data_IF_943000784914
#
_entry.id   IF_943000784914
#
_cell.length_a   1.000
_cell.length_b   1.000
_cell.length_c   1.000
_cell.angle_alpha   90.00
_cell.angle_beta   90.00
_cell.angle_gamma   90.00
#
_symmetry.space_group_name_H-M   'P 1'
#
loop_
_entity.id
_entity.type
_entity.pdbx_description
1 polymer ?
#
# COMPACT_ATOMS: atom_id res chain seq x y z
N UNK A 1 -25.43 17.68 -1.38
CA UNK A 1 -24.92 17.49 -0.43
C UNK A 1 -23.58 16.71 -0.05
N UNK A 2 -22.49 16.49 0.49
CA UNK A 2 -21.36 15.64 1.12
C UNK A 2 -22.48 14.23 1.33
N UNK A 3 -22.17 12.95 0.77
CA UNK A 3 -22.62 12.04 1.30
C UNK A 3 -22.00 11.29 2.93
N UNK A 4 -22.44 10.77 3.38
CA UNK A 4 -21.26 9.77 4.50
C UNK A 4 -20.32 9.86 4.82
N UNK A 5 -19.59 8.86 3.70
CA UNK A 5 -18.36 8.90 3.38
C UNK A 5 -17.71 10.18 3.37
N UNK A 6 -18.10 11.34 2.65
CA UNK A 6 -17.38 12.61 2.57
C UNK A 6 -17.18 13.14 3.94
N UNK A 7 -18.18 13.15 4.50
CA UNK A 7 -18.22 13.55 5.69
C UNK A 7 -17.75 13.32 7.13
N UNK A 8 -17.67 11.49 6.75
CA UNK A 8 -16.77 10.62 7.93
C UNK A 8 -15.66 10.89 7.98
N UNK A 9 -15.37 11.01 6.71
CA UNK A 9 -13.96 11.34 6.37
C UNK A 9 -12.87 12.32 6.34
N UNK A 10 -14.07 13.71 6.06
CA UNK A 10 -13.49 15.07 6.59
C UNK A 10 -13.22 15.37 7.81
N UNK A 11 -13.89 14.64 8.49
CA UNK A 11 -13.55 14.55 10.13
C UNK A 11 -12.47 13.98 10.43
N UNK A 12 -11.49 13.23 9.65
CA UNK A 12 -10.47 12.27 9.55
C UNK A 12 -9.16 12.82 8.78
N UNK A 13 -9.44 14.12 8.35
CA UNK A 13 -8.77 15.01 7.43
C UNK A 13 -8.26 14.10 6.34
N UNK A 14 -9.42 13.50 5.89
CA UNK A 14 -8.85 12.68 4.67
C UNK A 14 -9.32 12.79 3.49
N UNK A 15 -8.37 13.11 2.07
CA UNK A 15 -8.85 13.32 0.65
C UNK A 15 -9.35 11.82 0.54
N UNK A 16 -10.22 11.68 -0.22
CA UNK A 16 -10.96 10.34 -0.60
C UNK A 16 -10.96 10.62 -2.51
N UNK A 17 -10.55 9.54 -2.93
CA UNK A 17 -10.92 9.37 -4.30
C UNK A 17 -11.94 7.82 -4.71
N UNK A 18 -12.34 7.69 -5.88
CA UNK A 18 -12.95 6.48 -6.03
C UNK A 18 -12.57 4.86 -5.53
N UNK A 19 -11.62 5.17 -5.20
CA UNK A 19 -10.54 4.18 -4.48
C UNK A 19 -10.11 4.80 -3.71
N UNK A 20 -9.88 3.93 -2.43
CA UNK A 20 -8.88 4.37 -1.58
C UNK A 20 -8.18 3.32 -0.63
N UNK A 21 -6.45 3.54 -0.68
CA UNK A 21 -5.91 2.60 0.06
C UNK A 21 -5.68 2.80 1.18
N UNK A 22 -5.70 2.35 2.11
CA UNK A 22 -5.58 2.59 4.10
C UNK A 22 -4.16 1.70 4.04
N UNK A 23 -3.14 2.06 4.30
CA UNK A 23 -1.99 1.77 4.32
C UNK A 23 -1.31 2.14 6.10
N UNK A 24 -0.25 1.28 6.80
CA UNK A 24 -0.02 1.22 7.81
C UNK A 24 0.54 2.59 8.21
N UNK A 25 0.99 3.24 8.03
CA UNK A 25 2.04 4.46 8.32
C UNK A 25 2.16 5.52 7.15
N UNK A 26 2.46 6.98 7.38
CA UNK A 26 2.81 8.21 7.14
C UNK A 26 3.60 8.08 6.06
N UNK A 27 5.11 6.92 6.67
CA UNK A 27 6.25 6.98 5.71
C UNK A 27 5.38 6.06 4.56
N UNK A 28 4.86 5.60 4.59
CA UNK A 28 4.06 4.57 2.94
C UNK A 28 3.42 5.40 2.16
N UNK A 29 2.76 6.25 2.89
CA UNK A 29 1.81 7.15 2.01
C UNK A 29 2.58 8.53 1.56
N UNK A 30 3.87 8.30 1.90
CA UNK A 30 4.72 9.76 1.71
C UNK A 30 5.96 8.90 0.49
N UNK A 31 6.31 7.86 0.76
CA UNK A 31 6.87 6.80 -0.64
C UNK A 31 6.30 7.05 -2.07
N UNK A 32 4.98 6.16 -1.52
CA UNK A 32 3.76 6.10 -3.06
C UNK A 32 3.62 8.03 -3.48
N UNK A 33 3.62 8.80 -2.84
CA UNK A 33 3.11 10.31 -3.14
C UNK A 33 4.54 10.37 -4.06
N UNK A 34 5.66 10.70 -3.12
CA UNK A 34 7.23 10.85 -3.94
C UNK A 34 7.04 9.93 -5.22
N UNK A 35 7.08 9.13 -5.16
CA UNK A 35 7.22 8.18 -6.65
C UNK A 35 6.15 8.50 -7.67
N UNK A 36 4.95 9.01 -7.04
CA UNK A 36 3.77 9.18 -8.27
C UNK A 36 4.35 10.96 -9.23
N UNK A 37 4.92 11.59 -7.74
CA UNK A 37 5.37 12.32 -8.11
C UNK A 37 6.33 12.91 -9.56
N UNK A 38 7.59 11.62 -9.01
CA UNK A 38 8.66 11.56 -10.16
C UNK A 38 8.10 11.03 -11.35
N UNK A 39 6.98 10.34 -11.34
CA UNK A 39 6.55 9.43 -12.20
C UNK A 39 6.07 10.70 -13.60
N UNK A 40 5.21 11.31 -12.84
CA UNK A 40 3.82 12.80 -13.13
C UNK A 40 5.04 13.64 -13.98
N UNK A 41 6.65 14.05 -12.91
CA UNK A 41 7.49 14.99 -13.96
C UNK A 41 8.31 14.24 -14.74
N UNK A 42 8.53 13.17 -15.14
CA UNK A 42 9.09 12.12 -15.82
C UNK A 42 8.36 11.86 -17.27
N UNK A 43 7.26 11.90 -17.12
CA UNK A 43 6.24 11.09 -18.13
C UNK A 43 4.70 11.64 -18.76
N UNK A 44 4.32 12.72 -17.67
CA UNK A 44 3.67 13.69 -18.08
C UNK A 44 1.94 12.82 -17.35
N UNK A 45 1.87 11.67 -16.30
CA UNK A 45 1.28 10.81 -16.05
C UNK A 45 0.99 10.74 -14.45
N UNK A 46 -0.30 11.00 -14.74
CA UNK A 46 -0.82 10.74 -12.57
C UNK A 46 -1.19 9.46 -12.44
N UNK A 47 -0.11 8.98 -11.68
CA UNK A 47 -0.31 7.89 -11.27
C UNK A 47 -1.52 7.62 -10.32
N UNK A 48 -1.59 8.41 -9.16
CA UNK A 48 -2.70 8.49 -8.34
C UNK A 48 -3.99 8.86 -8.51
N UNK A 49 -4.04 10.18 -10.01
CA UNK A 49 -4.79 10.73 -10.63
C UNK A 49 -6.11 11.87 -9.48
N UNK A 50 -7.25 11.48 -10.16
CA UNK A 50 -8.27 12.34 -9.10
C UNK A 50 -9.27 10.84 -8.63
N UNK A 51 -8.66 9.19 -9.01
CA UNK A 51 -9.38 8.13 -8.57
C UNK A 51 -9.16 7.37 -7.89
N UNK A 52 -7.21 7.44 -7.53
CA UNK A 52 -6.79 6.73 -6.28
C UNK A 52 -6.61 7.36 -5.60
N UNK A 53 -6.58 7.33 -4.05
CA UNK A 53 -5.89 8.08 -3.03
C UNK A 53 -5.80 6.80 -2.05
N UNK A 54 -4.41 7.33 -1.23
CA UNK A 54 -3.23 6.17 -0.25
C UNK A 54 -3.35 7.45 0.73
N UNK A 55 -4.20 6.70 2.16
CA UNK A 55 -3.95 7.02 3.27
C UNK A 55 -3.38 6.60 4.45
N UNK A 56 -2.79 7.27 5.61
CA UNK A 56 -2.30 6.51 6.59
C UNK A 56 -3.57 5.77 7.17
N UNK A 57 -3.41 4.98 7.80
CA UNK A 57 -5.08 4.38 8.97
C UNK A 57 -5.00 5.19 10.19
N UNK A 58 -4.19 5.98 10.75
CA UNK A 58 -3.74 6.72 11.67
C UNK A 58 -2.49 7.59 11.90
N UNK A 59 -2.35 8.19 13.07
CA UNK A 59 -0.88 9.13 12.97
C UNK A 59 -0.07 8.22 14.56
N UNK A 60 1.05 8.13 13.97
CA UNK A 60 1.86 7.03 15.39
C UNK A 60 1.39 6.04 16.06
N UNK A 61 1.14 6.30 16.90
CA UNK A 61 0.22 4.86 17.84
C UNK A 61 -1.06 4.75 17.43
N UNK A 62 -1.94 5.95 16.30
CA UNK A 62 -2.97 5.40 15.83
C UNK A 62 -3.22 4.53 15.00
N UNK A 63 -1.92 4.91 14.11
CA UNK A 63 -1.47 3.80 12.90
C UNK A 63 -1.22 2.50 12.88
N UNK A 64 -0.59 1.66 12.08
CA UNK A 64 -0.39 0.42 11.95
C UNK A 64 -1.33 -0.71 11.67
N UNK A 65 -1.43 -1.99 11.54
CA UNK A 65 -1.84 -2.79 11.63
C UNK A 65 -3.61 -2.74 12.45
N UNK A 66 -3.38 -2.08 13.20
CA UNK A 66 -4.71 -1.90 14.30
C UNK A 66 -5.36 -0.99 13.92
N UNK A 67 -4.50 0.39 13.24
CA UNK A 67 -5.24 1.48 12.22
C UNK A 67 -5.85 0.71 11.35
N UNK A 68 -5.61 -0.08 10.77
CA UNK A 68 -6.53 -0.57 9.76
C UNK A 68 -7.61 -1.30 9.89
N UNK A 69 -7.35 -2.17 11.05
CA UNK A 69 -8.48 -3.52 11.48
C UNK A 69 -9.10 -2.33 12.28
N UNK A 70 -9.07 -1.44 12.47
CA UNK A 70 -10.60 -0.51 13.30
C UNK A 70 -11.17 0.19 12.38
N UNK A 71 -10.32 1.23 10.93
CA UNK A 71 -10.94 2.15 10.45
C UNK A 71 -11.48 1.24 9.07
N UNK A 72 -11.05 0.34 8.28
CA UNK A 72 -11.37 -0.15 6.96
C UNK A 72 -12.82 -0.96 7.27
N UNK A 73 -13.02 -1.73 8.59
CA UNK A 73 -14.72 -2.02 8.46
C UNK A 73 -15.33 -1.03 8.65
N UNK A 74 -15.17 0.11 9.32
CA UNK A 74 -16.06 1.44 9.32
C UNK A 74 -16.35 1.85 8.32
N UNK A 75 -15.29 2.09 7.70
CA UNK A 75 -15.58 2.90 6.20
C UNK A 75 -16.11 2.11 4.89
N UNK A 76 -16.00 0.73 5.05
CA UNK A 76 -16.77 -0.43 4.24
C UNK A 76 -18.10 0.06 4.69
N UNK A 77 -18.55 -0.14 5.87
CA UNK A 77 -19.82 -0.53 6.66
C UNK A 77 -20.75 1.24 5.78
N UNK A 78 -19.60 2.34 6.01
CA UNK A 78 -20.24 3.49 5.72
C UNK A 78 -20.55 3.73 4.02
N UNK A 79 -19.68 3.21 3.37
CA UNK A 79 -19.66 3.24 2.27
C UNK A 79 -21.25 2.49 1.35
N UNK A 80 -20.98 1.35 1.71
CA UNK A 80 -22.36 0.42 2.16
C UNK A 80 -23.53 0.81 2.27
N UNK A 81 -23.50 2.07 3.44
CA UNK A 81 -25.06 3.02 3.67
C UNK A 81 -24.95 4.01 2.80
N UNK A 82 -24.22 4.52 2.10
CA UNK A 82 -24.02 5.86 1.08
C UNK A 82 -23.79 4.93 -0.10
N UNK A 83 -24.83 4.13 -1.29
CA UNK A 83 -24.48 4.08 -2.55
C UNK A 83 -24.96 5.12 -3.46
N UNK A 84 -24.30 5.55 -4.87
CA UNK A 84 -25.29 6.21 -5.78
C UNK A 84 -26.16 6.02 -5.85
N UNK A 85 -27.22 7.13 -7.09
CA UNK A 85 -28.47 6.54 -7.41
C UNK A 85 -28.81 5.47 -8.18
N UNK A 86 -28.01 4.63 -8.68
CA UNK A 86 -28.18 3.12 -9.04
C UNK A 86 -28.00 2.18 -8.21
N UNK A 87 -27.61 2.46 -6.64
CA UNK A 87 -27.27 1.37 -5.85
C UNK A 87 -26.01 0.89 -5.93
N UNK A 88 -25.12 1.29 -6.83
CA UNK A 88 -23.40 0.77 -7.09
C UNK A 88 -22.95 1.63 -5.93
N UNK A 89 -21.63 1.07 -5.15
CA UNK A 89 -20.36 1.90 -3.95
C UNK A 89 -20.17 2.93 -5.17
N UNK A 90 -20.17 4.26 -4.12
CA UNK A 90 -19.73 5.80 -4.66
C UNK A 90 -18.11 5.24 -4.30
N UNK A 91 -17.70 4.81 -3.46
CA UNK A 91 -16.23 4.83 -2.94
C UNK A 91 -15.68 3.00 -2.66
N UNK A 92 -14.80 2.94 -2.87
CA UNK A 92 -14.11 1.44 -2.46
C UNK A 92 -13.34 1.82 -1.68
N UNK A 93 -12.90 1.47 -0.54
CA UNK A 93 -11.58 0.99 0.96
C UNK A 93 -10.82 -0.18 0.73
N UNK A 94 -9.95 -0.21 0.41
CA UNK A 94 -9.12 -1.63 0.67
C UNK A 94 -8.17 -0.72 1.61
N UNK A 95 -6.96 -2.48 2.47
CA UNK A 95 -6.08 -2.10 3.08
C UNK A 95 -4.87 -2.79 2.57
N UNK A 96 -3.81 -2.31 2.63
CA UNK A 96 -2.33 -2.85 2.40
C UNK A 96 -1.69 -2.87 3.69
N UNK A 97 -1.28 -3.89 4.14
CA UNK A 97 -0.75 -4.41 5.09
C UNK A 97 1.25 -4.73 5.13
N UNK A 98 2.05 -4.82 5.66
CA UNK A 98 3.22 -5.32 5.59
C UNK A 98 2.93 -6.84 5.65
N UNK A 99 4.16 -7.06 5.21
CA UNK A 99 4.13 -8.98 5.09
C UNK A 99 4.99 -9.59 6.35
N UNK A 100 4.96 -8.63 7.83
CA UNK A 100 5.83 -8.89 8.79
C UNK A 100 4.53 -10.02 9.84
N UNK A 101 5.15 -10.33 10.76
CA UNK A 101 4.33 -11.11 11.69
C UNK A 101 2.82 -10.23 12.33
N UNK A 102 2.97 -9.04 12.22
CA UNK A 102 1.71 -8.30 12.52
C UNK A 102 0.76 -8.18 11.58
N UNK A 103 1.26 -7.91 10.65
CA UNK A 103 0.22 -7.35 9.23
C UNK A 103 0.16 -8.78 8.78
N UNK A 104 0.67 -10.21 8.51
CA UNK A 104 0.03 -11.66 8.62
C UNK A 104 -0.90 -12.00 9.94
N UNK A 105 -0.86 -11.71 11.19
CA UNK A 105 -1.77 -11.72 11.89
C UNK A 105 -3.58 -10.67 11.91
N UNK A 106 -2.96 -9.40 11.66
CA UNK A 106 -4.24 -8.44 11.19
C UNK A 106 -4.99 -9.12 10.59
N UNK A 107 -4.43 -9.67 8.96
CA UNK A 107 -4.88 -9.62 7.67
C UNK A 107 -5.86 -11.12 8.13
N UNK A 108 -5.84 -11.86 9.18
CA UNK A 108 -6.45 -13.00 9.45
C UNK A 108 -7.42 -12.87 11.05
N UNK A 109 -7.19 -11.96 11.46
CA UNK A 109 -8.07 -11.36 12.55
C UNK A 109 -8.62 -10.81 11.62
N UNK A 110 -8.99 -9.63 10.91
CA UNK A 110 -9.85 -8.83 10.32
C UNK A 110 -11.05 -9.62 9.35
N UNK A 111 -10.42 -10.78 9.29
CA UNK A 111 -11.09 -11.51 8.11
C UNK A 111 -12.02 -12.59 8.89
N UNK A 112 -11.77 -12.29 10.13
CA UNK A 112 -12.52 -13.45 11.34
C UNK A 112 -13.95 -12.55 11.94
N UNK A 113 -13.56 -11.00 12.05
CA UNK A 113 -14.78 -10.25 12.47
C UNK A 113 -15.69 -9.47 11.36
N UNK A 114 -15.23 -9.60 10.13
CA UNK A 114 -15.88 -9.51 9.43
C UNK A 114 -15.56 -10.26 7.74
N UNK A 115 -16.66 -10.57 7.64
CA UNK A 115 -16.52 -12.22 6.64
C UNK A 115 -16.78 -11.46 5.66
N UNK A 116 -16.73 -10.55 5.25
CA UNK A 116 -17.18 -9.78 4.06
C UNK A 116 -15.83 -9.14 3.41
N UNK A 117 -14.96 -9.37 4.11
CA UNK A 117 -12.96 -9.06 4.03
C UNK A 117 -12.70 -10.07 3.90
N UNK A 118 -12.53 -10.26 2.36
CA UNK A 118 -11.43 -11.17 2.11
C UNK A 118 -9.82 -10.88 1.89
N UNK A 119 -8.72 -11.59 1.97
CA UNK A 119 -7.91 -11.75 1.63
C UNK A 119 -7.42 -11.30 0.32
N UNK A 120 -6.72 -10.38 -0.35
CA UNK A 120 -6.49 -10.38 -1.96
C UNK A 120 -7.56 -9.77 -2.63
N UNK A 121 -8.75 -9.46 -2.19
CA UNK A 121 -9.80 -8.25 -2.58
C UNK A 121 -9.97 -7.40 -1.95
N UNK A 122 -10.62 -7.25 -0.99
CA UNK A 122 -10.43 -5.97 0.04
C UNK A 122 -9.12 -5.68 0.92
N UNK A 123 -8.29 -6.88 1.49
CA UNK A 123 -7.17 -6.30 2.33
C UNK A 123 -6.37 -7.56 1.47
N UNK A 124 -5.12 -6.55 1.66
CA UNK A 124 -4.00 -6.90 0.75
C UNK A 124 -2.14 -7.45 1.70
N UNK A 125 -1.49 -8.37 1.99
CA UNK A 125 -0.15 -7.94 2.40
C UNK A 125 0.75 -7.75 1.33
N UNK A 126 1.67 -6.78 1.41
CA UNK A 126 2.53 -6.56 0.63
C UNK A 126 3.70 -7.72 0.44
N UNK A 127 3.86 -8.10 -1.20
CA UNK A 127 4.83 -9.01 -0.99
C UNK A 127 5.60 -8.50 -2.01
N UNK A 128 6.52 -9.68 -2.55
CA UNK A 128 7.90 -8.85 -3.73
C UNK A 128 7.41 -9.18 -4.62
N UNK A 129 6.32 -9.66 -4.80
CA UNK A 129 5.64 -9.71 -6.47
C UNK A 129 4.39 -9.51 -5.96
N UNK A 130 3.60 -8.32 -6.20
CA UNK A 130 2.38 -7.85 -6.09
C UNK A 130 1.41 -8.40 -7.66
N UNK A 131 0.81 -9.15 -7.94
CA UNK A 131 0.44 -9.84 -8.70
C UNK A 131 -0.56 -8.96 -9.05
N UNK A 132 -1.11 -8.57 -10.30
CA UNK A 132 -2.33 -8.23 -10.78
C UNK A 132 -3.65 -8.73 -10.77
N UNK A 133 -4.71 -8.67 -10.46
CA UNK A 133 -5.84 -9.15 -10.31
C UNK A 133 -6.54 -9.10 -12.10
N UNK A 134 -6.32 -8.84 -12.54
CA UNK A 134 -6.76 -8.97 -14.13
C UNK A 134 -8.20 -8.79 -14.87
N UNK A 135 -9.45 -8.84 -13.54
CA UNK A 135 -10.25 -9.66 -13.54
C UNK A 135 -10.80 -10.65 -12.97
N UNK A 136 -9.78 -11.18 -12.98
CA UNK A 136 -10.09 -12.32 -12.12
C UNK A 136 -10.76 -12.45 -10.74
N UNK A 137 -11.47 -13.99 -10.54
CA UNK A 137 -12.16 -13.39 -9.05
C UNK A 137 -11.42 -13.64 -7.83
N UNK A 138 -11.51 -13.76 -6.68
CA UNK A 138 -10.73 -13.75 -5.31
C UNK A 138 -9.60 -14.67 -5.29
N UNK A 139 -10.20 -15.93 -5.40
CA UNK A 139 -10.10 -17.15 -5.31
C UNK A 139 -8.61 -17.50 -5.99
N UNK A 140 -9.12 -17.36 -7.14
CA UNK A 140 -7.69 -16.80 -8.51
C UNK A 140 -6.46 -15.93 -8.09
N UNK A 141 -7.06 -14.88 -7.63
CA UNK A 141 -5.99 -13.79 -7.37
C UNK A 141 -5.30 -14.21 -6.25
N UNK A 142 -5.68 -14.98 -5.04
CA UNK A 142 -5.06 -15.50 -3.69
C UNK A 142 -4.25 -16.50 -3.96
N UNK A 143 -4.85 -17.67 -5.07
CA UNK A 143 -3.52 -18.80 -5.80
C UNK A 143 -2.78 -18.29 -6.32
N UNK A 144 -2.98 -16.89 -6.83
CA UNK A 144 -1.79 -16.65 -7.88
C UNK A 144 -0.70 -15.66 -7.10
N UNK A 145 -1.17 -14.91 -5.83
CA UNK A 145 -0.12 -14.44 -4.93
C UNK A 145 0.58 -14.81 -4.22
N UNK A 146 -0.27 -16.66 -3.98
CA UNK A 146 0.50 -17.59 -3.30
C UNK A 146 1.72 -18.61 -3.85
N UNK A 147 1.15 -18.43 -4.99
CA UNK A 147 2.20 -19.13 -6.01
C UNK A 147 3.47 -17.90 -5.91
N UNK A 148 3.01 -17.19 -6.57
CA UNK A 148 3.93 -16.27 -7.08
C UNK A 148 5.19 -15.59 -6.16
N UNK A 149 5.08 -15.64 -4.80
CA UNK A 149 5.28 -15.85 -3.89
C UNK A 149 5.99 -16.72 -2.85
N UNK A 150 5.74 -17.78 -3.25
CA UNK A 150 5.98 -19.30 -2.55
C UNK A 150 7.52 -19.41 -2.42
N UNK A 151 8.27 -19.16 -3.63
CA UNK A 151 9.96 -18.69 -3.03
C UNK A 151 10.49 -17.84 -2.27
N UNK A 152 9.38 -16.80 -1.54
CA UNK A 152 10.40 -16.00 -0.78
C UNK A 152 8.68 -16.05 0.54
N UNK A 153 8.07 -17.46 0.94
CA UNK A 153 7.63 -17.17 1.71
C UNK A 153 7.25 -17.04 3.54
N UNK A 154 9.10 -17.12 3.68
CA UNK A 154 9.59 -16.75 5.04
C UNK A 154 10.07 -15.58 4.51
N UNK A 155 10.19 -14.38 3.89
CA UNK A 155 10.87 -13.28 4.19
C UNK A 155 9.73 -12.12 4.20
N UNK A 156 9.71 -11.25 5.24
CA UNK A 156 9.00 -10.17 5.52
C UNK A 156 9.28 -9.47 4.67
N UNK A 157 8.77 -8.29 4.33
CA UNK A 157 8.23 -7.45 3.43
C UNK A 157 7.96 -5.72 3.41
N UNK A 158 8.40 -4.71 3.29
CA UNK A 158 7.72 -3.98 4.04
C UNK A 158 8.08 -2.96 2.66
N UNK A 159 7.21 -1.83 3.24
CA UNK A 159 7.16 -0.60 1.88
C UNK A 159 8.29 0.06 1.49
N UNK A 160 9.59 -0.30 2.79
CA UNK A 160 10.85 0.47 1.94
C UNK A 160 11.26 -0.30 1.17
N UNK A 161 11.36 -2.21 1.80
CA UNK A 161 11.95 -2.95 0.33
C UNK A 161 11.49 -2.59 -0.76
N UNK A 162 10.78 -2.35 -1.51
CA UNK A 162 10.20 -1.77 -2.64
C UNK A 162 11.63 -0.48 -2.82
N UNK A 163 12.55 -0.18 -2.61
CA UNK A 163 13.51 0.80 -3.07
C UNK A 163 14.70 0.01 -3.53
N UNK A 164 15.22 0.44 -4.89
CA UNK A 164 16.17 -0.27 -5.38
C UNK A 164 17.18 -0.71 -4.28
N UNK A 165 17.48 -1.90 -4.75
CA UNK A 165 18.90 -2.12 -3.58
C UNK A 165 20.21 -1.27 -3.70
N UNK A 166 20.48 -0.94 -4.83
CA UNK A 166 21.87 0.10 -5.04
C UNK A 166 21.41 0.91 -3.87
N UNK A 167 20.35 2.01 -4.57
CA UNK A 167 20.02 3.30 -3.70
C UNK A 167 20.04 2.93 -1.92
N UNK A 168 19.43 1.81 -1.91
CA UNK A 168 19.57 1.73 0.20
C UNK A 168 20.55 1.20 0.44
N UNK A 169 21.44 0.67 -0.61
CA UNK A 169 23.18 0.28 -0.04
C UNK A 169 24.05 1.68 0.02
N UNK A 170 23.84 2.56 -1.05
CA UNK A 170 24.02 4.55 -0.56
C UNK A 170 23.35 4.61 0.54
N UNK A 171 22.45 4.50 1.01
CA UNK A 171 22.19 5.17 2.20
C UNK A 171 22.54 4.62 3.30
N UNK A 172 22.43 3.49 3.29
CA UNK A 172 23.11 2.63 4.53
C UNK A 172 24.51 2.93 4.51
N UNK A 173 25.14 3.37 3.59
CA UNK A 173 27.08 3.78 3.41
C UNK A 173 26.64 5.38 4.72
N UNK A 174 25.76 6.14 4.14
CA UNK A 174 25.39 7.60 4.88
C UNK A 174 25.02 7.13 6.35
N UNK A 175 24.18 6.51 6.53
CA UNK A 175 23.38 6.61 7.43
C UNK A 175 23.48 4.47 7.82
N UNK A 176 24.94 4.26 8.56
CA UNK A 176 25.39 2.87 9.11
C UNK A 176 24.44 1.82 10.45
N UNK A 177 23.71 2.94 11.16
CA UNK A 177 23.15 2.52 12.14
C UNK A 177 21.92 2.29 11.75
N UNK A 178 20.96 2.92 10.63
CA UNK A 178 19.70 2.87 10.17
C UNK A 178 18.80 1.28 9.91
N UNK A 179 19.85 1.01 9.80
CA UNK A 179 19.56 -0.79 9.69
C UNK A 179 19.80 -2.14 11.00
N UNK A 180 19.19 -2.33 11.39
CA UNK A 180 19.55 -3.60 12.50
C UNK A 180 20.02 -4.91 12.23
N UNK A 181 18.86 -5.58 11.13
CA UNK A 181 19.22 -6.79 10.33
C UNK A 181 18.65 -6.79 9.02
N UNK A 182 19.49 -7.76 8.56
CA UNK A 182 19.08 -7.74 6.65
C UNK A 182 19.09 -9.76 6.40
N UNK A 183 17.66 -9.61 5.95
CA UNK A 183 17.81 -11.04 5.72
C UNK A 183 17.61 -11.07 3.89
N UNK A 184 18.05 -12.07 3.36
CA UNK A 184 17.97 -12.37 2.22
C UNK A 184 17.30 -13.19 1.73
N UNK A 185 15.96 -13.92 0.78
CA UNK A 185 16.08 -14.78 0.20
C UNK A 185 15.77 -14.64 -1.00
N UNK A 186 17.02 -15.28 -1.79
CA UNK A 186 16.74 -15.50 -3.56
C UNK A 186 17.64 -14.01 -3.48
N UNK A 187 16.68 -13.32 -4.94
CA UNK A 187 17.02 -11.84 -5.08
C UNK A 187 16.37 -11.03 -4.50
N UNK A 188 16.17 -11.33 -3.06
CA UNK A 188 14.79 -10.10 -2.24
C UNK A 188 15.52 -10.01 -0.88
N UNK A 189 15.73 -9.12 -0.33
CA UNK A 189 16.63 -8.27 0.54
C UNK A 189 15.77 -7.36 1.54
N UNK A 190 14.92 -7.86 2.20
CA UNK A 190 14.26 -7.31 3.56
C UNK A 190 15.41 -6.82 4.45
N UNK A 191 15.44 -5.60 4.71
CA UNK A 191 15.53 -4.86 6.15
C UNK A 191 14.77 -4.28 7.28
N UNK A 192 15.11 -4.42 8.19
CA UNK A 192 14.71 -4.23 9.42
C UNK A 192 15.22 -2.58 9.86
N UNK A 193 14.25 -1.70 9.31
CA UNK A 193 14.89 -0.24 9.60
C UNK A 193 14.64 -0.22 11.19
N UNK A 194 15.75 0.92 12.34
CA UNK A 194 15.01 1.02 13.22
C UNK A 194 14.22 2.70 12.65
N UNK A 195 13.38 3.01 13.62
CA UNK A 195 12.39 4.29 13.89
C UNK A 195 13.14 5.20 13.25
N UNK A 196 14.06 5.91 13.71
CA UNK A 196 14.84 6.89 13.09
C UNK A 196 15.66 6.50 11.85
N UNK A 197 16.09 5.12 11.20
CA UNK A 197 16.21 4.91 10.15
C UNK A 197 15.27 4.91 9.34
N UNK A 198 14.14 5.06 9.35
CA UNK A 198 12.58 4.85 8.44
C UNK A 198 12.55 6.41 8.60
N UNK A 199 12.80 7.40 8.92
CA UNK A 199 12.59 8.80 8.96
C UNK A 199 13.70 9.52 8.29
N UNK A 200 15.09 8.79 8.19
CA UNK A 200 15.68 9.10 7.17
C UNK A 200 16.00 8.61 6.07
N UNK A 201 15.76 7.75 6.05
CA UNK A 201 15.50 7.11 4.70
C UNK A 201 14.53 8.15 3.93
N UNK A 202 13.21 8.11 3.95
CA UNK A 202 11.84 8.99 3.68
C UNK A 202 13.03 10.37 3.21
N UNK A 203 13.45 10.98 4.31
CA UNK A 203 14.71 12.23 3.71
C UNK A 203 15.37 12.22 2.36
N UNK A 204 15.87 11.33 2.84
CA UNK A 204 17.23 10.53 2.10
C UNK A 204 16.42 10.13 0.42
N UNK A 205 15.64 9.40 0.27
CA UNK A 205 14.80 9.05 -0.64
C UNK A 205 14.31 10.50 -1.35
N UNK A 206 13.44 11.77 -0.68
CA UNK A 206 12.93 12.63 -1.15
C UNK A 206 13.75 13.56 -1.72
N UNK A 207 14.98 13.61 -1.33
CA UNK A 207 16.12 14.47 -1.80
C UNK A 207 17.13 13.72 -2.93
N UNK A 208 17.25 12.35 -3.19
CA UNK A 208 18.29 11.84 -3.81
C UNK A 208 17.28 11.12 -4.56
N UNK A 209 16.10 10.07 -4.58
CA UNK A 209 15.45 9.29 -5.94
C UNK A 209 15.18 9.77 -7.13
N UNK A 210 15.89 9.01 -8.17
CA UNK A 210 14.88 8.53 -9.02
C UNK A 210 13.92 8.25 -9.47
N UNK A 211 13.09 8.40 -10.55
CA UNK A 211 12.27 7.28 -10.74
C UNK A 211 12.76 6.02 -11.23
N UNK A 212 13.87 5.62 -11.02
CA UNK A 212 14.50 4.09 -11.15
C UNK A 212 14.36 3.41 -9.69
N UNK A 213 14.92 4.25 -9.02
CA UNK A 213 15.35 3.66 -7.84
C UNK A 213 13.79 2.98 -6.89
N UNK A 214 12.60 4.13 -8.12
CA UNK A 214 11.22 3.52 -7.13
C UNK A 214 9.85 3.00 -7.73
N UNK A 215 10.83 2.39 -8.94
CA UNK A 215 10.86 1.43 -9.96
C UNK A 215 9.62 0.53 -9.26
N UNK A 216 9.31 -0.47 -8.64
CA UNK A 216 8.89 -1.17 -7.34
C UNK A 216 8.05 -0.46 -7.03
N UNK A 217 7.66 0.70 -6.14
CA UNK A 217 7.03 1.89 -6.00
C UNK A 217 5.84 2.02 -6.43
N UNK A 218 6.59 2.36 -7.88
CA UNK A 218 5.14 2.79 -9.09
C UNK A 218 4.69 1.17 -9.78
N UNK A 219 4.94 -0.16 -9.69
CA UNK A 219 4.47 -0.95 -10.21
C UNK A 219 3.45 -1.31 -8.90
N UNK A 220 3.82 -0.91 -7.86
CA UNK A 220 2.66 -1.45 -6.63
C UNK A 220 1.68 -0.57 -6.40
N UNK A 221 1.85 0.61 -7.05
CA UNK A 221 1.03 1.64 -7.77
C UNK A 221 -0.08 1.03 -8.51
N UNK A 222 0.38 0.68 -9.64
CA UNK A 222 -0.43 -0.41 -10.64
C UNK A 222 -1.19 -1.17 -10.14
N UNK A 223 -0.45 -1.95 -9.29
CA UNK A 223 -1.51 -3.30 -9.03
C UNK A 223 -2.46 -2.59 -7.78
N UNK A 224 -2.42 -1.59 -6.83
CA UNK A 224 -3.06 -0.84 -6.30
C UNK A 224 -4.77 -0.24 -6.96
N UNK A 225 -3.97 0.10 -8.21
CA UNK A 225 -5.03 0.34 -9.32
C UNK A 225 -5.83 -0.06 -10.09
N UNK A 226 -5.66 -1.18 -10.18
CA UNK A 226 -5.93 -2.95 -10.85
C UNK A 226 -7.28 -3.45 -9.42
N UNK A 227 -6.33 -3.52 -8.38
CA UNK A 227 -7.05 -3.61 -7.26
C UNK A 227 -8.70 -3.13 -6.56
N UNK A 228 -8.57 -2.02 -6.53
CA UNK A 228 -9.36 -0.27 -6.82
C UNK A 228 -10.40 -0.76 -8.10
N UNK A 229 -9.96 -1.49 -9.03
CA UNK A 229 -10.93 -1.49 -10.24
C UNK A 229 -10.38 -0.53 -10.84
N UNK A 230 -9.65 0.50 -11.01
CA UNK A 230 -9.79 1.41 -12.30
C UNK A 230 -8.57 1.14 -13.11
N UNK A 231 -8.52 2.38 -14.10
CA UNK A 231 -8.08 1.44 -15.52
C UNK A 231 -6.19 2.13 -15.44
N UNK A 232 -5.69 1.33 -15.70
CA UNK A 232 -3.98 1.49 -15.93
C UNK A 232 -3.42 1.67 -17.24
N UNK A 233 -4.57 1.84 -18.57
CA UNK A 233 -4.06 1.61 -19.56
C UNK A 233 -3.37 2.84 -19.93
N UNK A 234 -3.05 3.55 -19.37
CA UNK A 234 -1.66 5.25 -20.29
C UNK A 234 -0.97 5.03 -18.78
N UNK A 235 -0.17 3.65 -17.90
CA UNK A 235 1.03 3.97 -17.47
C UNK A 235 1.68 2.51 -17.91
N UNK A 236 2.65 3.28 -18.41
CA UNK A 236 3.67 2.76 -19.38
C UNK A 236 5.07 2.52 -18.46
N UNK A 237 5.19 1.29 -18.66
CA UNK A 237 6.96 0.97 -18.06
C UNK A 237 8.15 1.23 -18.90
#
# INVERSE_FOLDING_TARGET
MPGLVEDFTARLGWAIAKANILVEGTHDVSLITHAARLYRSARGVELLGTDLAVMPAGLGNEGGVEGINRRLPTLRQVAAADPDQSGKLRYRFLGLYDNDLAGKRAIAAISSYDATIKKYSEVFLLRPVMSLKGGADHRAVQQRFERDNEPYKDLDWEMEDLIDPTFLDLFEGEFPTAVRRRTTILDRTHRDFTEQGKRDLVKFVQEHATLDDLSDVIRLIRALRDYGHLRSDHIIV
#
